data_IF_892967124630
#
_entry.id   IF_892967124630
#
_cell.length_a   1.000
_cell.length_b   1.000
_cell.length_c   1.000
_cell.angle_alpha   90.00
_cell.angle_beta   90.00
_cell.angle_gamma   90.00
#
_symmetry.space_group_name_H-M   'P 1'
#
loop_
_entity.id
_entity.type
_entity.pdbx_description
1 polymer ?
#
# COMPACT_ATOMS: atom_id res chain seq x y z
N UNK A 1 8.00 20.21 -4.82
CA UNK A 1 6.29 20.10 -5.72
C UNK A 1 5.64 19.83 -4.33
N UNK A 2 4.50 19.63 -4.74
CA UNK A 2 3.17 19.68 -3.71
C UNK A 2 2.57 18.50 -3.88
N UNK A 3 2.32 17.52 -2.93
CA UNK A 3 1.16 16.56 -3.05
C UNK A 3 -0.12 16.90 -3.28
N UNK A 4 -1.06 16.36 -4.24
CA UNK A 4 -2.20 16.49 -4.33
C UNK A 4 -3.10 15.41 -4.32
N UNK A 5 -4.10 15.32 -3.06
CA UNK A 5 -5.07 13.74 -3.13
C UNK A 5 -6.25 14.14 -3.82
N UNK A 6 -6.76 13.12 -4.44
CA UNK A 6 -7.94 13.10 -5.23
C UNK A 6 -8.71 11.43 -4.18
N UNK A 7 -9.91 12.08 -4.01
CA UNK A 7 -10.60 10.76 -3.39
C UNK A 7 -10.93 10.36 -2.22
N UNK A 8 -11.06 9.41 -1.83
CA UNK A 8 -10.93 8.98 0.07
C UNK A 8 -10.91 7.47 -0.05
N UNK A 9 -10.23 6.95 1.07
CA UNK A 9 -10.02 5.70 1.44
C UNK A 9 -8.75 4.86 1.39
N UNK A 10 -8.44 3.92 1.25
CA UNK A 10 -6.93 3.08 1.58
C UNK A 10 -6.81 2.25 0.75
N UNK A 11 -7.03 2.58 -0.63
CA UNK A 11 -6.47 2.24 -2.07
C UNK A 11 -5.90 3.09 -2.39
N UNK A 12 -4.39 3.38 -2.62
CA UNK A 12 -3.45 4.53 -3.20
C UNK A 12 -2.43 4.06 -4.65
N UNK A 13 -3.18 5.53 -5.05
CA UNK A 13 -1.74 4.91 -6.54
C UNK A 13 -1.63 6.50 -6.93
N UNK A 14 -0.21 6.77 -7.16
CA UNK A 14 0.36 7.69 -7.88
C UNK A 14 -0.27 7.78 -9.20
N UNK A 15 -1.04 8.62 -9.83
CA UNK A 15 -1.36 9.02 -10.94
C UNK A 15 -0.80 9.86 -12.13
N UNK A 16 -0.29 11.16 -11.43
CA UNK A 16 0.70 11.81 -12.23
C UNK A 16 1.66 11.98 -11.33
N UNK A 17 2.76 12.68 -11.87
CA UNK A 17 4.09 12.56 -11.45
C UNK A 17 4.17 14.50 -11.98
N UNK A 18 4.79 15.11 -11.34
CA UNK A 18 5.08 17.16 -11.23
C UNK A 18 5.60 16.97 -12.69
N UNK A 19 4.79 18.48 -13.55
CA UNK A 19 5.53 19.12 -14.32
C UNK A 19 6.08 20.32 -13.83
N UNK A 20 7.00 20.95 -14.44
CA UNK A 20 7.33 22.32 -14.29
C UNK A 20 6.75 23.46 -15.01
N UNK A 21 5.91 24.69 -14.28
CA UNK A 21 5.53 25.13 -15.06
C UNK A 21 6.76 25.97 -16.21
N UNK A 22 5.88 26.72 -17.39
CA UNK A 22 7.31 27.72 -18.10
C UNK A 22 6.49 28.95 -18.29
N UNK A 23 7.31 30.00 -18.43
CA UNK A 23 7.19 31.10 -18.82
C UNK A 23 8.10 31.77 -20.12
N UNK A 24 6.94 32.70 -21.33
CA UNK A 24 7.67 33.53 -21.88
C UNK A 24 8.10 34.82 -21.26
N UNK A 25 9.85 35.14 -21.79
CA UNK A 25 10.32 36.37 -21.03
C UNK A 25 10.30 37.12 -22.50
N UNK A 26 9.89 38.94 -22.28
CA UNK A 26 10.14 39.20 -23.26
C UNK A 26 11.53 40.65 -22.75
N UNK A 27 12.38 40.41 -23.30
CA UNK A 27 13.76 41.04 -22.71
C UNK A 27 13.75 42.00 -24.02
N UNK A 28 13.93 43.48 -23.47
CA UNK A 28 14.36 44.73 -24.11
C UNK A 28 16.03 44.92 -24.13
N UNK A 29 16.91 44.59 -25.37
CA UNK A 29 17.97 44.95 -25.61
C UNK A 29 18.15 46.53 -25.83
N UNK A 30 17.60 47.05 -26.07
CA UNK A 30 17.65 48.61 -26.02
C UNK A 30 17.77 49.30 -24.38
N UNK A 31 17.09 48.41 -23.44
CA UNK A 31 16.75 49.07 -22.15
C UNK A 31 17.60 48.29 -21.29
N UNK A 32 17.83 47.00 -21.80
CA UNK A 32 18.94 46.11 -20.78
C UNK A 32 18.24 45.36 -20.04
N UNK A 33 16.55 45.30 -19.73
CA UNK A 33 15.76 44.10 -19.00
C UNK A 33 14.49 43.70 -19.42
N UNK A 34 14.04 43.31 -18.25
CA UNK A 34 12.82 42.35 -18.71
C UNK A 34 11.51 43.37 -18.78
N UNK A 35 11.01 43.45 -20.14
CA UNK A 35 9.86 44.35 -20.21
C UNK A 35 8.57 43.46 -20.26
N UNK A 36 8.19 42.23 -19.87
CA UNK A 36 6.83 41.68 -20.08
C UNK A 36 7.50 40.17 -19.94
N UNK A 37 6.25 39.44 -19.20
CA UNK A 37 6.42 38.26 -18.75
C UNK A 37 5.00 37.65 -18.95
N UNK A 38 4.74 36.31 -19.62
CA UNK A 38 3.51 35.89 -20.05
C UNK A 38 3.61 33.82 -19.55
N UNK A 39 2.76 33.63 -18.63
CA UNK A 39 2.72 32.29 -18.02
C UNK A 39 2.38 31.70 -19.41
N UNK A 40 2.94 30.41 -19.47
CA UNK A 40 2.47 29.54 -20.86
C UNK A 40 1.66 28.10 -19.70
N UNK A 41 2.58 27.72 -19.09
CA UNK A 41 2.08 26.77 -17.85
C UNK A 41 2.15 26.88 -16.77
N UNK A 42 1.79 26.35 -15.81
CA UNK A 42 1.70 26.53 -14.39
C UNK A 42 2.26 25.16 -13.98
N UNK A 43 3.07 24.96 -13.19
CA UNK A 43 3.47 23.98 -12.65
C UNK A 43 2.82 23.36 -12.16
N UNK A 44 2.48 21.63 -12.36
CA UNK A 44 1.49 20.80 -11.15
C UNK A 44 2.56 20.04 -10.15
N UNK A 45 1.48 19.18 -9.33
CA UNK A 45 2.44 18.65 -8.02
C UNK A 45 2.41 16.97 -8.32
N UNK A 46 2.75 16.34 -7.63
CA UNK A 46 2.51 15.20 -7.85
C UNK A 46 0.58 15.04 -7.58
N UNK A 47 0.13 13.86 -8.30
CA UNK A 47 -1.25 13.41 -7.83
C UNK A 47 -1.22 12.16 -7.54
N UNK A 48 -2.15 11.51 -6.09
CA UNK A 48 -2.23 10.67 -5.40
C UNK A 48 -3.54 10.80 -5.36
N UNK A 49 -4.33 9.50 -6.29
CA UNK A 49 -5.90 9.36 -5.91
C UNK A 49 -6.12 8.14 -5.47
N UNK A 50 -6.76 8.36 -4.65
CA UNK A 50 -7.67 7.21 -3.19
C UNK A 50 -8.83 6.90 -3.77
N UNK A 51 -8.94 5.69 -3.23
CA UNK A 51 -10.50 4.56 -3.41
C UNK A 51 -10.72 3.59 -2.32
N UNK A 52 -11.67 3.26 -2.19
CA UNK A 52 -12.33 2.27 -0.86
C UNK A 52 -13.00 3.28 0.28
N UNK A 53 -12.89 4.17 -0.14
CA UNK A 53 -14.03 4.76 1.16
C UNK A 53 -15.77 4.38 0.64
N UNK A 54 -15.97 3.61 2.10
CA UNK A 54 -17.33 2.94 2.23
C UNK A 54 -18.30 3.53 2.85
N UNK A 55 -19.58 3.63 2.13
CA UNK A 55 -20.83 3.88 2.64
C UNK A 55 -21.48 2.55 3.12
N UNK A 56 -20.72 1.74 3.00
CA UNK A 56 -21.84 0.33 3.94
C UNK A 56 -20.98 -0.38 4.76
N UNK A 57 -21.52 -0.91 5.49
CA UNK A 57 -21.18 -1.49 7.04
C UNK A 57 -19.75 -2.69 6.79
N UNK A 58 -18.89 -2.72 5.59
CA UNK A 58 -18.36 -3.85 5.28
C UNK A 58 -16.60 -3.48 5.64
N UNK A 59 -16.39 -4.47 6.47
CA UNK A 59 -14.75 -4.62 6.52
C UNK A 59 -13.53 -5.10 5.70
N UNK A 60 -12.45 -4.95 5.66
CA UNK A 60 -11.52 -5.81 4.71
C UNK A 60 -10.58 -6.25 6.26
N UNK A 61 -10.71 -7.25 6.22
CA UNK A 61 -9.36 -8.11 7.13
C UNK A 61 -8.32 -8.42 6.00
N UNK A 62 -7.24 -7.41 6.87
CA UNK A 62 -6.26 -7.84 6.14
C UNK A 62 -4.71 -8.16 6.88
N UNK A 63 -4.03 -9.26 6.92
CA UNK A 63 -3.14 -9.73 7.49
C UNK A 63 -1.62 -10.07 6.94
N UNK A 64 -0.84 -9.44 7.17
CA UNK A 64 0.42 -9.17 7.13
C UNK A 64 1.67 -9.88 7.70
N UNK A 65 2.21 -10.13 7.45
CA UNK A 65 3.80 -11.15 7.38
C UNK A 65 3.66 -12.25 7.33
N UNK A 66 2.69 -12.81 7.15
CA UNK A 66 2.64 -14.32 6.72
C UNK A 66 3.59 -14.88 5.40
N UNK A 67 3.32 -16.20 5.01
CA UNK A 67 2.65 -17.35 5.94
C UNK A 67 3.19 -17.93 7.44
N UNK A 68 2.69 -18.03 8.55
CA UNK A 68 3.47 -18.68 9.30
C UNK A 68 3.17 -20.08 9.55
N UNK A 69 3.73 -21.13 9.81
CA UNK A 69 3.00 -22.50 9.76
C UNK A 69 2.28 -22.52 11.12
N UNK A 70 2.11 -21.74 11.73
CA UNK A 70 1.08 -22.29 12.99
C UNK A 70 0.34 -21.17 12.69
N UNK A 71 0.04 -19.93 12.46
CA UNK A 71 -0.96 -18.26 12.53
C UNK A 71 -1.27 -18.19 11.34
N UNK A 72 -1.16 -18.72 10.22
CA UNK A 72 -1.74 -18.77 9.24
C UNK A 72 -2.93 -20.00 9.01
N UNK A 73 -2.71 -21.24 9.08
CA UNK A 73 -3.86 -22.28 9.12
C UNK A 73 -4.74 -21.72 10.20
N UNK A 74 -4.68 -21.79 11.37
CA UNK A 74 -5.26 -20.91 12.36
C UNK A 74 -6.68 -20.18 12.20
N UNK A 75 -6.52 -18.95 11.36
CA UNK A 75 -6.80 -17.99 11.17
C UNK A 75 -7.97 -18.39 9.62
N UNK A 76 -7.33 -19.04 8.32
CA UNK A 76 -7.65 -19.93 7.72
C UNK A 76 -8.60 -20.80 8.45
N UNK A 77 -8.88 -21.75 9.30
CA UNK A 77 -9.57 -22.57 9.93
C UNK A 77 -10.62 -21.66 10.22
N UNK A 78 -10.58 -20.57 11.30
CA UNK A 78 -11.27 -19.39 11.69
C UNK A 78 -12.39 -18.95 10.45
N UNK A 79 -11.44 -18.13 9.35
CA UNK A 79 -12.29 -17.96 8.18
C UNK A 79 -13.33 -18.89 7.49
N UNK A 80 -12.77 -20.02 7.16
CA UNK A 80 -13.73 -20.79 6.90
C UNK A 80 -14.97 -21.01 7.70
N UNK A 81 -14.90 -21.44 8.81
CA UNK A 81 -16.04 -21.41 9.62
C UNK A 81 -16.95 -20.49 9.85
N UNK A 82 -16.10 -19.16 9.29
CA UNK A 82 -17.25 -17.86 9.75
C UNK A 82 -17.60 -17.68 8.45
N UNK A 83 -17.20 -18.04 7.17
CA UNK A 83 -17.50 -17.81 5.46
C UNK A 83 -16.94 -16.44 5.01
N UNK A 84 -15.72 -15.86 6.34
CA UNK A 84 -15.45 -14.72 5.92
C UNK A 84 -14.08 -14.54 4.80
N UNK A 85 -13.84 -13.75 4.29
CA UNK A 85 -12.24 -13.67 4.01
C UNK A 85 -12.00 -12.54 4.04
N UNK A 86 -10.29 -12.97 3.80
CA UNK A 86 -9.36 -11.72 4.21
C UNK A 86 -8.30 -11.31 2.86
N UNK A 87 -7.31 -10.75 3.04
CA UNK A 87 -6.28 -10.10 2.09
C UNK A 87 -5.25 -10.46 3.00
N UNK A 88 -4.12 -11.58 2.37
CA UNK A 88 -2.77 -11.63 3.22
C UNK A 88 -1.68 -11.16 2.38
N UNK A 89 -1.23 -10.46 3.27
CA UNK A 89 0.51 -9.52 2.71
C UNK A 89 1.33 -10.45 2.81
N UNK A 90 1.69 -10.62 1.73
CA UNK A 90 3.09 -12.00 2.12
C UNK A 90 4.51 -11.11 1.42
N UNK A 91 4.97 -11.98 2.96
CA UNK A 91 6.52 -12.07 3.29
C UNK A 91 6.97 -12.55 1.65
N UNK A 92 7.98 -12.33 0.92
CA UNK A 92 8.10 -13.12 -0.32
C UNK A 92 9.23 -14.61 0.25
N UNK A 93 10.19 -14.34 1.22
CA UNK A 93 10.71 -14.94 2.08
C UNK A 93 9.65 -16.53 2.66
N UNK A 94 8.91 -15.87 3.39
CA UNK A 94 8.03 -16.62 4.09
C UNK A 94 7.16 -17.74 2.82
N UNK A 95 6.21 -16.94 1.94
CA UNK A 95 5.93 -17.69 1.09
C UNK A 95 7.16 -18.31 0.16
N UNK A 96 7.70 -17.92 -0.08
CA UNK A 96 8.80 -19.26 -0.91
C UNK A 96 9.00 -20.94 0.05
N UNK A 97 9.18 -20.34 1.64
CA UNK A 97 9.17 -21.37 2.58
C UNK A 97 7.86 -22.23 2.83
N UNK A 98 6.54 -21.42 2.65
CA UNK A 98 5.87 -22.61 2.84
C UNK A 98 4.28 -21.88 1.69
N UNK A 99 4.84 -22.42 0.17
CA UNK A 99 3.81 -21.80 -0.86
C UNK A 99 2.66 -22.78 -0.69
N UNK A 100 2.62 -23.92 0.04
CA UNK A 100 1.21 -24.45 0.33
C UNK A 100 0.40 -23.56 0.75
N UNK A 101 0.90 -22.56 1.77
CA UNK A 101 -0.41 -21.93 2.69
C UNK A 101 -0.64 -20.85 1.78
N UNK A 102 -0.01 -20.60 0.69
CA UNK A 102 -0.46 -19.37 0.19
C UNK A 102 -1.45 -19.98 -1.24
N UNK A 103 -0.96 -21.23 -1.25
CA UNK A 103 -2.27 -21.92 -2.11
C UNK A 103 -3.27 -22.15 -1.54
N UNK A 104 -3.58 -22.52 -0.17
CA UNK A 104 -4.83 -22.67 0.37
C UNK A 104 -5.26 -21.21 0.80
N UNK A 105 -4.69 -20.02 1.01
CA UNK A 105 -5.18 -18.88 0.95
C UNK A 105 -6.12 -18.48 -0.27
N UNK A 106 -5.83 -18.90 -1.21
CA UNK A 106 -6.30 -18.77 -2.76
C UNK A 106 -7.04 -19.28 -2.59
N UNK A 107 -7.38 -20.82 -2.27
CA UNK A 107 -8.24 -22.11 -2.57
C UNK A 107 -9.46 -21.77 -1.77
N UNK A 108 -9.58 -20.64 -0.52
CA UNK A 108 -10.36 -20.41 0.17
C UNK A 108 -11.08 -19.10 0.07
N UNK A 109 -10.80 -18.72 -1.31
CA UNK A 109 -11.57 -16.82 -1.62
C UNK A 109 -10.51 -16.15 -0.99
N UNK A 110 -9.55 -16.13 -0.24
CA UNK A 110 -8.74 -15.12 0.20
C UNK A 110 -7.69 -14.57 -0.91
N UNK A 111 -7.75 -12.82 -0.95
CA UNK A 111 -6.46 -12.03 -1.92
C UNK A 111 -5.45 -12.30 -1.00
N UNK A 112 -4.60 -12.50 -1.95
CA UNK A 112 -3.01 -12.13 -1.97
C UNK A 112 -2.74 -11.23 -2.45
N UNK A 113 -1.53 -10.15 -1.71
CA UNK A 113 -0.80 -8.94 -1.87
C UNK A 113 0.86 -8.62 -1.77
N UNK A 114 1.45 -8.36 -2.05
CA UNK A 114 2.92 -8.16 -1.95
C UNK A 114 3.39 -7.67 -0.52
N UNK A 115 3.97 -8.06 0.31
CA UNK A 115 4.69 -7.36 1.20
C UNK A 115 6.40 -7.14 1.83
N UNK A 116 7.04 -7.20 0.10
CA UNK A 116 8.25 -7.08 -0.45
C UNK A 116 8.86 -8.68 -0.36
N UNK A 117 10.14 -8.47 -0.48
CA UNK A 117 10.89 -10.01 -0.28
C UNK A 117 11.43 -10.53 0.89
N UNK A 118 11.62 -9.78 1.70
CA UNK A 118 12.69 -9.82 3.18
C UNK A 118 12.07 -8.58 4.10
N UNK A 119 10.91 -7.72 3.91
CA UNK A 119 10.29 -7.06 4.79
C UNK A 119 11.53 -6.15 4.91
N UNK A 120 12.38 -5.21 4.32
CA UNK A 120 13.18 -4.10 4.79
C UNK A 120 12.31 -2.80 4.80
N UNK A 121 12.81 -1.74 5.75
CA UNK A 121 12.51 -0.72 6.20
C UNK A 121 12.86 -0.01 4.40
N UNK A 122 11.78 0.16 3.71
CA UNK A 122 11.81 0.91 2.41
C UNK A 122 11.34 2.41 2.28
N UNK A 123 11.73 2.62 3.61
CA UNK A 123 12.27 4.53 3.42
C UNK A 123 13.94 4.27 3.57
N UNK A 124 14.35 3.48 3.92
CA UNK A 124 16.30 3.36 3.81
C UNK A 124 16.91 2.32 3.12
N UNK A 125 16.35 1.66 1.95
CA UNK A 125 16.84 1.33 0.75
C UNK A 125 16.27 2.33 -0.69
N UNK A 126 16.83 2.23 -1.79
CA UNK A 126 17.22 2.65 -2.88
C UNK A 126 15.65 2.43 -3.87
N UNK A 127 15.54 2.87 -4.72
CA UNK A 127 14.36 2.68 -5.60
C UNK A 127 14.23 1.29 -6.22
N UNK A 128 15.90 1.06 -6.53
CA UNK A 128 16.31 -0.27 -7.27
C UNK A 128 15.96 -1.55 -6.42
N UNK A 129 16.64 -1.35 -4.88
CA UNK A 129 16.40 -2.37 -3.79
C UNK A 129 14.88 -2.51 -4.17
N UNK A 130 13.83 -1.56 -3.87
CA UNK A 130 12.39 -1.80 -3.53
C UNK A 130 12.41 -2.50 -4.77
N UNK A 131 12.65 -1.84 -6.14
CA UNK A 131 12.09 -2.76 -7.14
C UNK A 131 12.88 -4.48 -7.45
N UNK A 132 13.80 -4.77 -6.83
CA UNK A 132 14.09 -6.44 -6.76
C UNK A 132 13.19 -6.58 -5.72
N UNK A 133 12.94 -6.20 -4.61
CA UNK A 133 12.09 -6.49 -3.64
C UNK A 133 10.94 -6.91 -4.04
N UNK A 134 9.94 -6.49 -4.65
CA UNK A 134 8.55 -5.92 -5.14
C UNK A 134 8.50 -7.26 -6.55
N UNK A 135 9.69 -7.39 -7.16
CA UNK A 135 9.77 -8.11 -8.26
C UNK A 135 9.95 -9.61 -7.98
N UNK A 136 10.73 -9.84 -6.60
CA UNK A 136 10.89 -11.20 -6.55
C UNK A 136 10.09 -11.86 -5.51
N UNK A 137 8.99 -11.10 -5.25
CA UNK A 137 7.74 -11.68 -4.82
C UNK A 137 6.82 -11.91 -5.22
N UNK A 138 6.35 -11.19 -6.51
CA UNK A 138 5.62 -11.49 -7.54
C UNK A 138 6.27 -12.47 -8.35
N UNK A 139 7.27 -12.51 -8.76
CA UNK A 139 7.95 -14.12 -9.08
C UNK A 139 7.49 -15.12 -8.73
N UNK A 140 7.72 -15.01 -7.58
CA UNK A 140 7.18 -15.98 -6.52
C UNK A 140 6.19 -15.99 -6.72
N UNK A 141 4.79 -15.36 -6.77
CA UNK A 141 3.57 -15.60 -7.12
C UNK A 141 3.57 -16.18 -8.33
N UNK A 142 3.80 -15.50 -9.39
CA UNK A 142 4.06 -16.61 -10.40
C UNK A 142 4.18 -17.77 -10.38
N UNK A 143 5.55 -18.21 -10.24
CA UNK A 143 5.95 -19.33 -10.18
C UNK A 143 5.51 -20.79 -9.75
N UNK A 144 4.90 -19.94 -8.25
CA UNK A 144 3.90 -20.93 -7.53
C UNK A 144 2.37 -20.86 -7.66
N UNK A 145 1.53 -20.06 -8.01
CA UNK A 145 0.41 -19.65 -7.40
C UNK A 145 0.06 -19.66 -9.16
N UNK A 146 0.93 -19.17 -10.33
CA UNK A 146 -0.21 -19.00 -11.66
C UNK A 146 -0.61 -17.66 -11.78
N UNK A 147 0.02 -16.56 -10.78
CA UNK A 147 -1.28 -15.70 -11.05
C UNK A 147 -0.21 -14.46 -10.47
N UNK A 148 -0.45 -13.05 -10.75
CA UNK A 148 0.03 -12.03 -9.92
C UNK A 148 -1.02 -11.09 -9.25
N UNK A 149 -0.08 -10.62 -8.17
CA UNK A 149 -0.75 -9.56 -7.32
C UNK A 149 -1.03 -8.04 -7.29
N UNK A 150 -1.92 -7.09 -7.76
CA UNK A 150 -1.95 -5.94 -7.52
C UNK A 150 -2.13 -5.06 -6.62
N UNK A 151 -1.88 -6.27 -5.28
CA UNK A 151 -2.05 -5.03 -4.17
C UNK A 151 -0.31 -5.51 -3.83
N UNK A 152 0.07 -4.36 -3.27
CA UNK A 152 1.00 -4.33 -2.17
C UNK A 152 0.63 -3.47 -0.71
N UNK A 153 1.55 -3.97 0.21
CA UNK A 153 1.40 -2.90 1.39
C UNK A 153 2.85 -2.69 2.11
N UNK A 154 3.25 -1.51 2.23
CA UNK A 154 4.53 -1.51 2.57
C UNK A 154 4.78 -1.62 3.77
N UNK A 155 6.29 -2.60 4.03
CA UNK A 155 6.62 -2.95 5.70
C UNK A 155 6.16 -1.44 6.53
N UNK A 156 6.13 -1.90 7.75
CA UNK A 156 6.19 -1.35 8.90
C UNK A 156 4.95 -0.29 8.74
N UNK A 157 4.16 -0.15 7.49
CA UNK A 157 3.59 1.21 7.24
C UNK A 157 4.45 2.40 6.91
N UNK A 158 5.21 2.19 6.23
CA UNK A 158 6.17 3.32 5.97
C UNK A 158 5.34 4.17 4.84
N UNK A 159 5.38 5.33 4.75
CA UNK A 159 4.86 5.93 3.27
C UNK A 159 3.51 5.85 2.51
N UNK A 160 2.56 5.10 3.07
CA UNK A 160 1.32 4.72 2.90
C UNK A 160 1.03 6.31 2.83
N UNK A 161 0.42 7.02 3.42
CA UNK A 161 -0.07 8.15 3.23
C UNK A 161 1.48 9.27 3.04
N UNK A 162 2.32 9.51 2.33
CA UNK A 162 3.11 10.52 1.88
C UNK A 162 2.71 12.12 2.15
N UNK A 163 3.30 12.59 2.94
CA UNK A 163 3.12 14.19 2.76
C UNK A 163 4.27 14.60 2.56
N UNK A 164 5.14 14.32 2.28
CA UNK A 164 6.45 14.95 1.30
C UNK A 164 6.97 14.31 0.34
N UNK A 165 7.57 15.23 -0.80
CA UNK A 165 8.24 14.35 -1.88
C UNK A 165 9.08 13.59 -1.81
N UNK A 166 9.69 13.44 -0.70
CA UNK A 166 10.81 11.97 -0.51
C UNK A 166 9.88 10.77 -0.01
N UNK A 167 8.76 11.20 0.68
CA UNK A 167 7.62 9.35 0.90
C UNK A 167 7.16 9.68 -0.21
N UNK A 168 7.00 10.29 -1.09
CA UNK A 168 6.17 9.51 -2.04
C UNK A 168 6.73 8.43 -2.90
N UNK A 169 8.42 8.17 -2.88
CA UNK A 169 8.79 7.67 -3.55
C UNK A 169 8.38 6.03 -3.63
N UNK A 170 8.11 5.45 -2.57
CA UNK A 170 7.76 3.79 -2.81
C UNK A 170 6.39 3.65 -3.02
N UNK A 171 5.67 4.85 -3.05
CA UNK A 171 4.05 4.95 -3.53
C UNK A 171 4.30 4.87 -5.04
N UNK A 172 5.04 5.64 -5.79
CA UNK A 172 5.83 5.83 -7.09
C UNK A 172 6.25 4.24 -7.79
N UNK A 173 7.25 3.85 -6.96
CA UNK A 173 7.72 2.61 -7.84
C UNK A 173 6.79 1.57 -7.83
N UNK A 174 5.90 1.51 -6.77
CA UNK A 174 4.78 0.41 -6.37
C UNK A 174 3.91 1.03 -7.97
N UNK A 175 2.93 2.03 -7.39
CA UNK A 175 2.38 2.42 -8.50
C UNK A 175 2.87 2.26 -11.10
N UNK A 176 3.98 2.62 -10.63
CA UNK A 176 5.17 2.20 -11.94
C UNK A 176 4.69 0.39 -12.27
N UNK A 177 4.95 -0.01 -11.02
CA UNK A 177 4.83 -1.47 -11.52
C UNK A 177 3.43 -2.13 -11.74
N UNK A 178 2.13 -1.24 -11.29
CA UNK A 178 0.82 -1.64 -11.34
C UNK A 178 0.59 -1.62 -10.26
N UNK A 179 1.06 -2.11 -9.05
CA UNK A 179 0.40 -2.01 -7.93
C UNK A 179 -0.66 -1.04 -7.53
N UNK A 180 -1.30 -1.06 -6.61
CA UNK A 180 -2.35 -0.88 -5.57
C UNK A 180 -1.32 -0.34 -4.08
N UNK A 181 -1.06 0.41 -3.57
CA UNK A 181 -0.84 0.73 -2.32
C UNK A 181 -2.34 0.58 -1.55
N UNK A 182 -1.76 -0.51 -0.64
CA UNK A 182 -2.71 -0.35 0.73
C UNK A 182 -2.78 -0.28 1.90
N UNK A 183 -3.54 0.97 2.76
CA UNK A 183 -3.49 1.29 3.48
C UNK A 183 -3.93 0.83 5.05
N UNK A 184 -3.83 1.13 5.92
CA UNK A 184 -4.27 0.72 7.18
C UNK A 184 -4.85 1.56 8.30
N UNK A 185 -6.12 1.59 8.17
CA UNK A 185 -6.73 3.15 9.44
C UNK A 185 -6.83 2.51 10.46
N UNK A 186 -6.84 1.06 10.65
CA UNK A 186 -7.56 0.18 12.09
C UNK A 186 -6.45 -0.79 11.98
N UNK A 187 -5.34 0.23 12.90
CA UNK A 187 -4.18 -0.78 13.52
C UNK A 187 -4.80 -0.92 14.86
N UNK A 188 -4.92 -2.07 15.52
CA UNK A 188 -5.32 -2.96 16.61
C UNK A 188 -4.12 -2.79 17.58
N UNK A 189 -2.58 -2.81 16.98
CA UNK A 189 -1.11 -3.14 17.63
C UNK A 189 -1.00 -4.66 18.25
N UNK A 190 -1.96 -5.58 17.07
CA UNK A 190 -1.93 -7.11 17.70
C UNK A 190 -0.30 -7.46 17.71
N UNK A 191 0.47 -7.06 17.44
CA UNK A 191 2.14 -7.51 17.25
C UNK A 191 2.78 -6.76 18.31
N UNK A 192 2.01 -6.39 19.28
CA UNK A 192 2.39 -5.69 20.38
C UNK A 192 1.66 -6.89 21.50
N UNK A 193 0.77 -7.95 21.07
CA UNK A 193 0.37 -8.95 22.01
C UNK A 193 -1.07 -8.31 23.02
N UNK A 194 -1.58 -7.24 23.11
CA UNK A 194 -2.30 -6.82 24.36
C UNK A 194 -3.60 -7.83 24.53
N UNK A 195 -3.76 -8.94 23.65
CA UNK A 195 -4.96 -9.71 24.04
C UNK A 195 -6.05 -9.45 23.46
N UNK A 196 -7.02 -10.49 22.88
CA UNK A 196 -8.12 -10.81 22.15
C UNK A 196 -8.80 -9.74 22.41
N UNK A 197 -9.33 -9.27 23.76
CA UNK A 197 -10.69 -8.44 23.79
C UNK A 197 -10.00 -6.80 23.79
N UNK A 198 -8.91 -6.34 23.93
CA UNK A 198 -8.26 -5.30 24.19
C UNK A 198 -8.15 -4.86 21.96
N UNK A 199 -7.94 -6.25 21.17
CA UNK A 199 -7.73 -5.91 20.03
C UNK A 199 -9.39 -5.84 19.16
N UNK A 200 -10.29 -6.61 19.91
CA UNK A 200 -11.31 -6.67 19.50
C UNK A 200 -11.97 -5.35 19.70
N UNK A 201 -11.75 -4.90 20.63
CA UNK A 201 -12.46 -3.57 21.25
C UNK A 201 -11.65 -2.38 20.78
N UNK A 202 -10.11 -2.09 20.66
CA UNK A 202 -10.03 -1.29 19.43
C UNK A 202 -10.43 -1.78 18.24
N UNK A 203 -10.38 -2.22 17.61
CA UNK A 203 -11.23 -2.16 16.21
C UNK A 203 -12.81 -2.20 15.80
N UNK A 204 -13.46 -2.42 16.91
CA UNK A 204 -15.15 -1.79 17.01
C UNK A 204 -14.86 -0.60 17.60
N UNK A 205 -14.13 0.30 18.12
CA UNK A 205 -14.09 1.41 18.44
C UNK A 205 -13.33 2.10 17.32
N UNK A 206 -12.64 1.98 16.62
CA UNK A 206 -12.57 2.31 15.39
C UNK A 206 -13.31 2.54 14.14
N UNK A 207 -14.32 1.76 14.24
CA UNK A 207 -14.93 1.48 13.14
C UNK A 207 -16.48 2.23 13.39
N UNK A 208 -16.54 2.11 14.67
CA UNK A 208 -17.96 2.79 15.36
C UNK A 208 -17.81 4.58 14.90
N UNK A 209 -16.78 5.07 15.13
CA UNK A 209 -15.76 6.53 15.30
C UNK A 209 -16.01 6.44 13.55
N UNK A 210 -15.85 5.58 12.38
CA UNK A 210 -15.85 5.96 10.97
C UNK A 210 -14.01 6.18 11.02
N UNK A 211 -13.41 5.70 11.49
CA UNK A 211 -11.99 5.97 11.46
C UNK A 211 -11.20 5.10 10.19
N UNK A 212 -12.10 4.02 9.40
CA UNK A 212 -12.13 3.60 8.10
C UNK A 212 -12.45 2.53 8.08
N UNK A 213 -12.01 0.99 7.45
CA UNK A 213 -12.87 -0.04 6.64
C UNK A 213 -11.75 -1.32 6.42
N UNK A 214 -10.65 -0.87 6.42
CA UNK A 214 -9.11 -1.61 6.16
C UNK A 214 -8.37 -2.04 7.96
N UNK A 215 -8.52 -3.76 8.43
CA UNK A 215 -8.06 -3.55 9.62
C UNK A 215 -6.63 -4.00 9.23
N UNK A 216 -6.06 -3.79 9.68
CA UNK A 216 -4.22 -4.52 10.15
C UNK A 216 -4.66 -5.22 11.03
N UNK A 217 -4.21 -6.38 10.73
CA UNK A 217 -3.18 -7.84 11.50
C UNK A 217 -2.34 -8.55 11.53
N UNK A 218 -2.01 -8.73 12.12
CA UNK A 218 -0.37 -10.01 11.48
C UNK A 218 -0.72 -11.69 11.63
N UNK A 219 -0.41 -12.10 10.23
CA UNK A 219 0.24 -13.67 10.71
C UNK A 219 1.13 -14.57 10.53
N UNK A 220 2.03 -13.52 10.95
CA UNK A 220 3.40 -13.78 10.60
C UNK A 220 4.71 -13.37 12.06
#
# INVERSE_FOLDING_TARGET
YDLDYDGEGEVLRATATPRKGSRAIDYSSKRGLIVGERILSFPTPYQITRWGSRKDRMVALTFDDGPDPKQTPAILDILARTGSKATFFVIGANGNVHPSLMQRELDQGCEIGNHTFTHPDISRITAGELNLELNATERLFESRLGRKSLLFRPPYGEDVEPVTPEQIRPLLAASKLGYYTIGMQIDPKDWTNPGADRIVASVLEALDAGRGNVVLLHDG
#
